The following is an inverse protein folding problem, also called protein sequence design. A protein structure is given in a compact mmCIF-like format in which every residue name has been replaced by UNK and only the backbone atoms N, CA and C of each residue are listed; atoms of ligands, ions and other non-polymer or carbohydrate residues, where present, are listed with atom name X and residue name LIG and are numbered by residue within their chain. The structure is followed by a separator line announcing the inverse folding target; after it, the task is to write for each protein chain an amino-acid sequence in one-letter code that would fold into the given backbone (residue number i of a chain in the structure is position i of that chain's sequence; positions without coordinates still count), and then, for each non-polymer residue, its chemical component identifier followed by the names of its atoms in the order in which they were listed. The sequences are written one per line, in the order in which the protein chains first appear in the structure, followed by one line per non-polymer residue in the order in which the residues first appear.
data_IF_161765007470
#
_entry.id   IF_161765007470
#
_cell.length_a   1.000
_cell.length_b   1.000
_cell.length_c   1.000
_cell.angle_alpha   90.00
_cell.angle_beta   90.00
_cell.angle_gamma   90.00
#
_symmetry.space_group_name_H-M   'P 1'
#
loop_
_entity.id
_entity.type
_entity.pdbx_description
1 polymer ?
#
# COMPACT_ATOMS: atom_id res chain seq x y z
N UNK A 1 22.25 40.57 13.49
CA UNK A 1 21.28 39.86 12.90
C UNK A 1 22.16 38.49 13.03
N UNK A 2 21.64 37.58 13.65
CA UNK A 2 22.32 36.47 13.73
C UNK A 2 21.84 35.55 12.66
N UNK A 3 23.26 35.42 12.12
CA UNK A 3 23.14 34.45 11.02
C UNK A 3 22.75 33.15 11.60
N UNK A 4 21.53 32.59 10.99
CA UNK A 4 21.64 31.02 10.89
C UNK A 4 23.31 30.37 10.87
N UNK A 5 23.58 29.85 11.84
CA UNK A 5 24.93 28.90 10.91
C UNK A 5 24.16 27.36 10.96
N UNK A 6 24.42 27.37 9.63
CA UNK A 6 23.84 26.10 9.04
C UNK A 6 24.18 24.93 10.14
N UNK A 7 22.90 24.43 10.99
CA UNK A 7 23.01 23.85 11.91
C UNK A 7 23.34 22.27 11.60
N UNK A 8 24.08 22.44 10.32
CA UNK A 8 23.90 20.55 9.75
C UNK A 8 25.14 20.93 8.64
N UNK A 9 26.29 21.93 9.10
CA UNK A 9 27.24 21.99 8.14
C UNK A 9 28.22 21.11 8.32
N UNK A 10 28.23 20.42 9.56
CA UNK A 10 29.16 19.36 9.97
C UNK A 10 28.86 18.08 9.40
N UNK A 11 27.61 18.10 8.54
CA UNK A 11 27.31 16.46 8.30
C UNK A 11 27.70 15.91 6.92
N UNK A 12 28.59 17.29 5.91
CA UNK A 12 29.24 17.38 4.97
C UNK A 12 30.65 16.75 5.32
N UNK A 13 30.72 16.20 6.34
CA UNK A 13 32.17 15.20 6.27
C UNK A 13 31.96 13.76 6.26
N UNK A 14 30.27 13.05 6.18
CA UNK A 14 30.28 11.65 6.03
C UNK A 14 30.00 11.42 4.77
N UNK A 15 29.96 10.27 4.63
CA UNK A 15 30.03 9.56 3.34
C UNK A 15 28.43 9.13 3.39
N UNK A 16 28.69 8.87 2.00
CA UNK A 16 26.60 8.52 2.05
C UNK A 16 25.93 7.37 2.71
N UNK A 17 26.56 6.29 2.97
CA UNK A 17 26.61 5.68 3.65
C UNK A 17 26.34 6.08 5.35
N UNK A 18 26.93 6.77 5.89
CA UNK A 18 26.83 7.45 7.17
C UNK A 18 25.92 8.27 7.50
N UNK A 19 25.65 8.85 6.66
CA UNK A 19 24.59 9.62 6.55
C UNK A 19 22.84 8.59 6.58
N UNK A 20 23.25 8.30 5.73
CA UNK A 20 21.76 6.92 5.44
C UNK A 20 21.53 6.26 6.80
N UNK A 21 22.65 5.59 7.08
CA UNK A 21 22.41 4.99 8.73
C UNK A 21 22.38 5.94 9.92
N UNK A 22 23.07 7.32 9.65
CA UNK A 22 21.88 8.16 10.88
C UNK A 22 20.51 8.89 10.20
N UNK A 23 20.26 8.51 9.21
CA UNK A 23 18.62 8.66 9.09
C UNK A 23 18.14 7.89 9.34
N UNK A 24 18.57 6.56 9.14
CA UNK A 24 17.69 5.22 9.74
C UNK A 24 17.96 5.16 11.53
N UNK A 25 18.45 5.69 12.16
CA UNK A 25 18.51 6.00 13.14
C UNK A 25 17.92 7.41 14.23
N UNK A 26 17.61 8.33 13.01
CA UNK A 26 16.66 8.94 13.35
C UNK A 26 15.22 8.30 13.36
N UNK A 27 14.77 7.73 11.96
CA UNK A 27 13.12 7.17 12.21
C UNK A 27 13.30 6.26 13.09
N UNK A 28 14.13 5.40 14.21
CA UNK A 28 14.03 4.23 14.92
C UNK A 28 13.69 5.14 16.11
N UNK A 29 14.20 6.87 16.28
CA UNK A 29 13.96 7.68 17.69
C UNK A 29 12.76 8.60 17.00
N UNK A 30 11.79 8.40 16.28
CA UNK A 30 10.78 8.91 15.84
C UNK A 30 11.01 10.44 15.21
N UNK A 31 12.32 10.66 14.68
CA UNK A 31 12.99 11.78 14.52
C UNK A 31 12.57 12.09 12.85
N UNK A 32 11.27 11.71 12.61
CA UNK A 32 11.34 11.77 10.77
C UNK A 32 11.66 12.77 10.26
N UNK A 33 11.35 14.09 10.54
CA UNK A 33 12.03 15.65 10.02
C UNK A 33 13.64 15.25 9.78
N UNK A 34 14.25 15.30 11.28
CA UNK A 34 15.58 14.70 11.07
C UNK A 34 16.23 13.89 9.78
N UNK A 35 15.39 13.14 9.66
CA UNK A 35 15.62 11.55 8.74
C UNK A 35 15.38 12.16 7.11
N UNK A 36 14.30 12.47 7.04
CA UNK A 36 14.00 13.47 5.64
C UNK A 36 15.05 13.92 5.31
N UNK A 37 15.39 14.95 6.31
CA UNK A 37 16.18 16.17 5.49
C UNK A 37 17.58 15.86 4.94
N UNK A 38 18.08 14.49 5.78
CA UNK A 38 19.46 13.90 5.51
C UNK A 38 19.24 13.05 4.53
N UNK A 39 18.19 12.28 4.39
CA UNK A 39 17.85 11.56 3.02
C UNK A 39 17.30 12.31 1.77
N UNK A 40 17.12 13.41 1.40
CA UNK A 40 17.00 14.59 0.67
C UNK A 40 18.35 14.79 0.38
N UNK A 41 19.37 15.16 1.04
CA UNK A 41 20.79 15.27 0.30
C UNK A 41 21.19 13.79 0.04
N UNK A 42 21.00 12.80 0.09
CA UNK A 42 21.60 11.64 -0.49
C UNK A 42 20.58 11.79 -1.82
N UNK A 43 19.41 12.02 -2.34
CA UNK A 43 18.82 11.90 -3.41
C UNK A 43 19.35 12.59 -4.12
N UNK A 44 20.08 13.63 -4.06
CA UNK A 44 20.95 14.41 -5.56
C UNK A 44 22.70 14.07 -5.44
N UNK A 45 23.03 13.06 -4.29
CA UNK A 45 24.71 12.52 -4.67
C UNK A 45 24.79 11.86 -5.34
N UNK A 46 25.62 11.32 -6.03
CA UNK A 46 26.57 10.35 -7.10
C UNK A 46 26.77 9.23 -6.53
N UNK A 47 26.42 8.92 -5.38
CA UNK A 47 27.08 7.40 -4.76
C UNK A 47 25.58 7.06 -3.87
N UNK A 48 24.60 7.77 -3.81
CA UNK A 48 23.34 7.35 -3.50
C UNK A 48 23.15 6.01 -3.15
N UNK A 49 23.10 5.58 -1.99
CA UNK A 49 22.42 4.05 -1.43
C UNK A 49 21.06 3.93 -1.88
N UNK A 50 20.84 2.54 -2.61
CA UNK A 50 19.76 2.10 -3.55
C UNK A 50 18.48 2.32 -2.22
N UNK A 51 18.37 2.08 -1.15
CA UNK A 51 17.69 2.10 -0.18
C UNK A 51 17.11 3.49 0.43
N UNK A 52 18.23 4.32 0.00
CA UNK A 52 17.73 5.79 0.76
C UNK A 52 15.92 6.10 -0.58
N UNK A 53 16.04 5.17 -1.76
CA UNK A 53 14.78 5.67 -2.35
C UNK A 53 13.20 5.23 -1.86
N UNK A 54 13.92 3.66 -1.45
CA UNK A 54 12.14 3.06 -0.07
C UNK A 54 12.18 3.94 0.92
N UNK A 55 13.03 3.87 1.45
CA UNK A 55 12.79 4.94 2.52
C UNK A 55 12.18 6.36 2.52
N UNK A 56 12.68 7.28 1.73
CA UNK A 56 12.01 8.36 1.58
C UNK A 56 10.80 8.24 0.98
N UNK A 57 10.30 6.89 -0.02
CA UNK A 57 9.06 6.45 -0.48
C UNK A 57 8.24 6.60 0.90
N UNK A 58 8.82 5.42 1.74
CA UNK A 58 7.55 4.81 2.91
C UNK A 58 7.84 6.59 4.00
N UNK A 59 8.43 6.85 4.12
CA UNK A 59 8.24 8.51 4.96
C UNK A 59 7.42 9.35 3.85
N UNK A 60 7.21 9.16 2.66
CA UNK A 60 6.57 9.88 1.95
C UNK A 60 4.94 9.17 1.83
N UNK A 61 4.51 8.41 2.27
CA UNK A 61 3.11 7.52 2.28
C UNK A 61 2.88 7.66 3.77
N UNK A 62 3.93 7.60 4.45
CA UNK A 62 3.59 8.36 6.34
C UNK A 62 3.03 8.91 5.96
N UNK A 63 3.14 10.79 5.36
CA UNK A 63 3.09 11.99 5.32
C UNK A 63 2.21 12.10 4.51
N UNK A 64 1.40 10.98 3.76
CA UNK A 64 0.17 11.20 2.81
C UNK A 64 0.24 11.82 1.61
N UNK A 65 1.73 11.72 1.26
CA UNK A 65 2.59 12.74 0.44
C UNK A 65 2.93 11.38 -0.84
N UNK A 66 1.71 11.13 -1.56
CA UNK A 66 1.67 10.06 -2.46
C UNK A 66 2.05 10.14 -3.71
N UNK A 67 2.03 11.37 -4.36
CA UNK A 67 2.95 11.46 -5.45
C UNK A 67 4.10 11.83 -5.42
N UNK A 68 5.14 12.11 -4.12
CA UNK A 68 6.63 11.89 -3.81
C UNK A 68 6.65 10.51 -3.42
N UNK A 69 5.72 9.38 -2.76
CA UNK A 69 6.25 8.47 -2.42
C UNK A 69 5.99 8.04 -3.70
N UNK A 70 5.37 7.91 -4.89
CA UNK A 70 5.49 6.89 -6.01
C UNK A 70 6.80 7.28 -6.69
N UNK A 71 7.23 8.42 -6.72
CA UNK A 71 8.78 8.76 -7.55
C UNK A 71 9.65 7.80 -6.63
N UNK A 72 9.57 8.43 -5.55
CA UNK A 72 10.82 7.48 -4.78
C UNK A 72 10.99 6.33 -4.80
N UNK A 73 9.19 5.15 -4.82
CA UNK A 73 9.48 3.83 -5.37
C UNK A 73 9.78 3.77 -6.93
N UNK A 74 9.70 4.74 -7.51
CA UNK A 74 9.99 4.12 -9.27
C UNK A 74 11.51 4.23 -9.23
N UNK A 75 12.02 5.69 -8.87
CA UNK A 75 13.45 5.25 -8.58
C UNK A 75 14.37 3.79 -7.92
N UNK A 76 13.60 3.41 -7.05
CA UNK A 76 13.97 2.29 -6.39
C UNK A 76 13.58 1.03 -7.22
N UNK A 77 12.81 1.15 -8.14
CA UNK A 77 12.60 -0.18 -8.69
C UNK A 77 13.03 0.03 -10.07
N UNK A 78 13.87 1.22 -10.76
CA UNK A 78 14.92 1.13 -11.72
C UNK A 78 16.19 0.18 -11.07
N UNK A 79 16.28 0.72 -10.06
CA UNK A 79 17.64 -0.23 -9.49
C UNK A 79 17.78 -1.54 -8.85
N UNK A 80 15.99 -1.98 -8.38
CA UNK A 80 15.54 -3.16 -7.99
C UNK A 80 14.58 -3.58 -8.40
N UNK A 81 14.60 -3.84 -9.43
CA UNK A 81 12.83 -4.29 -10.30
C UNK A 81 12.34 -5.78 -9.92
N UNK A 82 13.14 -6.17 -8.94
CA UNK A 82 12.49 -7.71 -8.46
C UNK A 82 12.25 -6.97 -6.75
N UNK A 83 12.11 -5.95 -6.64
CA UNK A 83 11.39 -5.58 -5.57
C UNK A 83 10.03 -5.31 -5.02
N UNK A 84 10.07 -6.62 -4.67
CA UNK A 84 8.18 -7.10 -4.59
C UNK A 84 7.32 -6.12 -3.17
N UNK A 85 7.73 -5.60 -2.48
CA UNK A 85 7.40 -4.83 -1.47
C UNK A 85 7.10 -3.31 -2.19
N UNK A 86 8.23 -2.56 -2.72
CA UNK A 86 8.39 -1.13 -3.47
C UNK A 86 7.30 -1.22 -4.39
N UNK A 87 7.20 -2.79 -5.33
CA UNK A 87 6.03 -2.94 -6.17
C UNK A 87 4.52 -2.71 -5.83
N UNK A 88 4.61 -2.97 -4.21
CA UNK A 88 2.98 -3.46 -3.60
C UNK A 88 2.91 -1.78 -3.06
N UNK A 89 4.10 -1.02 -2.44
CA UNK A 89 4.07 0.20 -1.60
C UNK A 89 3.51 1.18 -2.69
N UNK A 90 4.12 1.66 -3.62
CA UNK A 90 3.64 2.11 -5.38
C UNK A 90 2.30 1.83 -5.62
N UNK A 91 1.62 0.37 -5.62
CA UNK A 91 0.37 0.32 -5.92
C UNK A 91 0.01 1.25 -4.84
N UNK A 92 0.08 0.73 -3.41
CA UNK A 92 -0.72 1.25 -2.60
C UNK A 92 -0.15 3.52 -2.64
N UNK A 93 0.38 3.43 -2.58
CA UNK A 93 0.30 5.10 -3.28
C UNK A 93 -0.26 5.41 -4.41
N UNK A 94 -0.57 4.46 -5.18
CA UNK A 94 -1.50 5.37 -6.35
C UNK A 94 -2.97 4.78 -5.80
N UNK A 95 -3.29 4.25 -5.02
CA UNK A 95 -4.60 3.84 -4.17
C UNK A 95 -5.06 4.62 -3.22
N UNK A 96 -4.43 5.02 -2.35
CA UNK A 96 -4.63 6.33 -1.56
C UNK A 96 -4.32 7.83 -2.60
N UNK A 97 -3.84 7.71 -3.24
CA UNK A 97 -4.06 8.87 -4.48
C UNK A 97 -4.94 9.42 -5.35
N UNK A 98 -6.35 8.32 -5.17
CA UNK A 98 -7.33 7.88 -5.88
C UNK A 98 -7.08 7.33 -7.22
N UNK A 99 -6.10 7.18 -7.74
CA UNK A 99 -5.12 6.51 -8.87
C UNK A 99 -5.69 4.39 -8.62
N UNK A 100 -7.01 4.03 -8.31
CA UNK A 100 -7.43 3.14 -8.07
C UNK A 100 -6.86 2.22 -9.64
N UNK A 101 -6.92 2.50 -10.85
CA UNK A 101 -6.88 1.79 -12.12
C UNK A 101 -5.37 1.53 -12.37
N UNK A 102 -4.70 2.70 -12.43
CA UNK A 102 -3.27 2.39 -12.04
C UNK A 102 -2.75 1.66 -11.30
N UNK A 103 -3.17 1.69 -9.68
CA UNK A 103 -3.16 0.63 -8.52
C UNK A 103 -3.18 -0.50 -8.76
N UNK A 104 -4.28 -0.98 -9.94
CA UNK A 104 -4.79 -2.51 -10.15
C UNK A 104 -3.47 -3.38 -11.21
N UNK A 105 -3.37 -2.28 -11.64
CA UNK A 105 -2.46 -2.47 -12.96
C UNK A 105 -0.98 -2.94 -12.20
N UNK A 106 -0.83 -2.01 -11.35
CA UNK A 106 0.44 -2.36 -10.80
C UNK A 106 0.74 -3.77 -10.03
N UNK A 107 -0.54 -4.18 -9.30
CA UNK A 107 -0.48 -5.06 -8.28
C UNK A 107 -1.03 -6.50 -9.72
N UNK A 108 -1.66 -6.34 -10.46
CA UNK A 108 -2.11 -7.16 -11.24
C UNK A 108 -0.39 -7.53 -12.18
N UNK A 109 0.51 -6.91 -12.34
CA UNK A 109 1.93 -7.59 -12.67
C UNK A 109 2.33 -8.06 -11.95
N UNK A 110 2.32 -7.38 -10.52
CA UNK A 110 3.05 -7.54 -9.28
C UNK A 110 2.55 -9.60 -9.14
N UNK A 111 1.05 -9.91 -9.42
CA UNK A 111 0.57 -11.13 -8.94
C UNK A 111 0.95 -12.15 -10.46
N UNK A 112 1.11 -11.38 -11.32
CA UNK A 112 1.30 -12.69 -12.76
C UNK A 112 2.84 -13.21 -11.99
N UNK A 113 3.69 -12.27 -11.75
CA UNK A 113 5.19 -13.22 -11.23
C UNK A 113 5.01 -13.79 -10.21
N UNK A 114 4.28 -13.00 -8.83
CA UNK A 114 3.93 -13.37 -7.63
C UNK A 114 3.02 -13.80 -7.34
N UNK A 115 2.41 -15.14 -7.42
CA UNK A 115 0.78 -15.15 -7.43
C UNK A 115 0.10 -15.11 -6.67
N UNK A 116 1.13 -15.80 -5.97
CA UNK A 116 0.70 -15.46 -4.07
C UNK A 116 0.78 -14.96 -3.24
N UNK A 117 1.12 -14.07 -3.47
CA UNK A 117 1.73 -12.60 -2.63
C UNK A 117 0.27 -11.93 -1.65
N UNK A 118 0.88 -12.05 -0.60
CA UNK A 118 -0.68 -11.99 0.15
C UNK A 118 -1.06 -10.59 0.34
N UNK A 119 -0.12 -9.30 0.06
CA UNK A 119 -0.64 -8.11 0.47
C UNK A 119 -1.67 -7.64 -0.99
N UNK A 120 -0.48 -8.06 -1.97
CA UNK A 120 -1.73 -7.72 -3.28
C UNK A 120 -2.49 -8.32 -3.66
N UNK A 121 -2.96 -9.77 -3.31
CA UNK A 121 -4.33 -10.73 -3.64
C UNK A 121 -4.99 -10.18 -2.21
N UNK A 122 -4.70 -9.07 -1.07
CA UNK A 122 -6.12 -8.94 -0.52
C UNK A 122 -6.38 -7.60 -0.97
N UNK A 123 -5.48 -6.64 -1.34
CA UNK A 123 -5.56 -5.55 -1.26
C UNK A 123 -6.02 -5.27 -2.76
N UNK A 124 -5.81 -5.68 -3.84
CA UNK A 124 -6.57 -6.23 -5.09
C UNK A 124 -8.30 -6.90 -4.88
N UNK A 125 -8.00 -7.74 -4.22
CA UNK A 125 -9.85 -7.96 -4.01
C UNK A 125 -10.72 -6.96 -2.92
N UNK A 126 -10.22 -6.36 -2.27
CA UNK A 126 -10.47 -5.03 -1.57
C UNK A 126 -11.24 -4.41 -2.98
N UNK A 127 -10.50 -3.57 -3.74
CA UNK A 127 -10.90 -2.82 -4.67
C UNK A 127 -11.58 -3.61 -5.91
N UNK A 128 -11.56 -4.74 -6.18
CA UNK A 128 -12.81 -5.50 -7.16
C UNK A 128 -13.99 -5.68 -6.37
N UNK A 129 -14.14 -5.65 -4.61
CA UNK A 129 -15.20 -5.47 -4.01
C UNK A 129 -16.04 -4.45 -4.02
N UNK A 130 -15.08 -3.36 -4.47
CA UNK A 130 -15.55 -2.10 -4.16
C UNK A 130 -15.80 -1.39 -5.48
N UNK A 131 -15.96 -2.10 -6.44
CA UNK A 131 -16.32 -2.11 -7.97
C UNK A 131 -17.63 -3.10 -8.68
N UNK A 132 -17.39 -4.06 -7.29
CA UNK A 132 -18.81 -5.20 -7.36
C UNK A 132 -18.52 -6.03 -8.09
N UNK A 133 -16.92 -6.61 -8.66
CA UNK A 133 -16.23 -7.51 -9.01
C UNK A 133 -16.17 -8.42 -7.41
N UNK A 134 -17.32 -9.19 -7.34
CA UNK A 134 -17.44 -9.96 -6.02
C UNK A 134 -17.07 -11.31 -6.05
N UNK A 135 -16.83 -11.77 -7.43
CA UNK A 135 -16.47 -13.20 -7.65
C UNK A 135 -15.17 -13.06 -7.69
N UNK A 136 -14.63 -12.36 -8.26
CA UNK A 136 -13.20 -11.92 -8.71
C UNK A 136 -12.57 -12.13 -7.22
N UNK A 137 -13.21 -11.09 -6.57
CA UNK A 137 -12.68 -10.85 -5.13
C UNK A 137 -12.46 -11.65 -4.33
N UNK A 138 -13.43 -12.60 -4.37
CA UNK A 138 -13.45 -13.80 -3.50
C UNK A 138 -12.31 -14.72 -4.04
N UNK A 139 -11.88 -14.72 -5.19
CA UNK A 139 -11.06 -15.91 -6.10
C UNK A 139 -9.94 -14.99 -5.38
N UNK A 140 -9.51 -13.86 -5.30
CA UNK A 140 -8.34 -13.81 -4.71
C UNK A 140 -8.03 -14.37 -3.03
N UNK A 141 -9.01 -13.63 -2.50
CA UNK A 141 -9.19 -13.78 -1.27
C UNK A 141 -8.80 -15.38 -0.44
N UNK A 142 -9.49 -16.66 -1.84
CA UNK A 142 -9.43 -17.88 -1.77
C UNK A 142 -7.96 -18.48 -1.93
N UNK A 143 -7.45 -17.59 -3.12
CA UNK A 143 -6.26 -18.03 -2.85
C UNK A 143 -5.20 -17.62 -1.64
N UNK A 144 -5.64 -16.22 -1.37
CA UNK A 144 -4.93 -15.96 -0.17
C UNK A 144 -4.90 -16.62 0.69
N UNK A 145 -6.05 -17.20 1.58
CA UNK A 145 -6.34 -17.75 2.44
C UNK A 145 -5.91 -19.29 2.11
N UNK A 146 -5.98 -20.10 0.63
CA UNK A 146 -4.75 -21.31 0.59
C UNK A 146 -3.59 -21.05 0.95
N UNK A 147 -2.64 -20.04 0.48
CA UNK A 147 -1.46 -20.20 0.18
C UNK A 147 -0.90 -19.36 1.36
N UNK A 148 -1.52 -18.80 2.06
CA UNK A 148 -0.91 -17.79 3.09
C UNK A 148 -0.56 -18.82 4.18
N UNK A 149 0.39 -18.27 5.04
CA UNK A 149 0.75 -18.98 6.65
C UNK A 149 -0.85 -18.03 7.87
N UNK A 150 -1.03 -18.95 7.91
CA UNK A 150 -2.26 -19.08 9.29
C UNK A 150 -1.64 -17.56 10.29
N UNK A 151 -0.31 -17.26 10.23
CA UNK A 151 0.04 -16.11 11.42
C UNK A 151 0.50 -14.50 9.75
N UNK A 152 0.32 -15.15 8.91
CA UNK A 152 -0.23 -13.86 7.88
C UNK A 152 -0.91 -12.72 8.49
N UNK A 153 -0.83 -11.54 8.51
CA UNK A 153 -1.88 -10.81 9.28
C UNK A 153 -2.90 -10.80 7.95
N UNK A 154 -2.79 -10.31 6.92
CA UNK A 154 -3.70 -11.00 5.90
C UNK A 154 -4.70 -12.05 5.70
N UNK A 155 -4.24 -13.01 6.08
CA UNK A 155 -4.76 -14.23 6.31
C UNK A 155 -6.17 -14.33 7.46
N UNK A 156 -6.31 -13.68 8.36
CA UNK A 156 -7.41 -13.32 9.26
C UNK A 156 -8.14 -12.33 8.64
N UNK A 157 -7.59 -10.89 8.08
CA UNK A 157 -8.41 -10.35 7.47
C UNK A 157 -9.26 -10.67 6.13
N UNK A 158 -8.81 -11.77 5.32
CA UNK A 158 -8.87 -11.84 4.34
C UNK A 158 -10.33 -13.25 4.75
N UNK A 159 -10.29 -13.88 5.73
CA UNK A 159 -11.55 -14.80 6.04
C UNK A 159 -12.73 -13.46 6.53
N UNK A 160 -12.39 -12.80 7.60
CA UNK A 160 -13.04 -11.68 8.02
C UNK A 160 -13.75 -11.21 6.45
N UNK A 161 -13.06 -10.71 5.67
CA UNK A 161 -13.97 -10.03 4.21
C UNK A 161 -14.18 -11.43 3.37
N UNK A 162 -14.09 -12.34 3.07
CA UNK A 162 -14.88 -13.15 2.95
C UNK A 162 -16.39 -13.49 3.35
N UNK A 163 -16.32 -14.03 4.90
CA UNK A 163 -17.48 -14.06 5.38
C UNK A 163 -18.54 -12.68 5.43
N UNK A 164 -17.95 -11.67 4.80
CA UNK A 164 -18.63 -10.12 4.75
C UNK A 164 -19.72 -10.30 3.39
N UNK A 165 -18.77 -10.31 2.32
CA UNK A 165 -18.91 -11.02 1.05
C UNK A 165 -20.22 -11.72 0.78
N UNK A 166 -19.83 -12.97 1.62
CA UNK A 166 -20.80 -14.33 1.08
C UNK A 166 -22.19 -13.81 2.52
N UNK A 167 -22.16 -12.82 3.53
CA UNK A 167 -23.22 -12.34 3.87
C UNK A 167 -24.16 -11.22 2.90
N UNK A 168 -23.54 -10.81 2.60
CA UNK A 168 -23.98 -9.72 1.41
C UNK A 168 -24.36 -10.73 -0.04
N UNK A 169 -24.24 -11.45 -0.53
CA UNK A 169 -24.32 -12.40 -1.22
C UNK A 169 -26.38 -12.85 -0.74
N UNK A 170 -25.73 -13.55 0.18
CA UNK A 170 -26.72 -14.52 0.88
C UNK A 170 -28.21 -13.59 1.27
N UNK A 171 -27.42 -12.22 1.75
CA UNK A 171 -28.73 -11.42 2.05
C UNK A 171 -29.76 -10.61 0.71
N UNK A 172 -28.40 -10.54 -0.38
CA UNK A 172 -29.17 -10.67 -2.10
C UNK A 172 -30.15 -10.81 -2.52
N UNK A 173 -29.61 -12.44 -2.66
CA UNK A 173 -30.59 -13.30 -3.24
C UNK A 173 -31.65 -14.05 -2.23
N UNK A 174 -31.74 -13.94 -0.89
CA UNK A 174 -32.73 -13.71 -0.17
C UNK A 174 -33.79 -12.30 -0.59
N UNK A 175 -33.38 -11.37 -0.42
CA UNK A 175 -34.03 -10.31 -0.95
C UNK A 175 -34.67 -10.17 -2.38
N UNK A 176 -33.64 -10.79 -3.46
CA UNK A 176 -33.96 -11.12 -4.58
C UNK A 176 -35.63 -12.18 -4.57
N UNK A 177 -35.29 -13.43 -3.87
CA UNK A 177 -36.13 -14.48 -3.98
C UNK A 177 -37.38 -14.06 -2.84
N UNK A 178 -37.67 -12.94 -1.70
CA UNK A 178 -38.63 -12.70 -1.45
C UNK A 178 -39.33 -11.76 -2.12
N UNK A 179 -38.97 -10.97 -3.19
CA UNK A 179 -39.91 -9.88 -4.00
C UNK A 179 -41.39 -10.45 -4.36
N UNK A 180 -42.59 -10.28 -4.27
CA UNK A 180 -43.31 -11.02 -4.97
C UNK A 180 -43.41 -10.49 -6.40
N UNK A 181 -43.89 -11.33 -7.06
CA UNK A 181 -44.27 -11.77 -8.56
C UNK A 181 -45.57 -10.61 -9.07
N UNK A 182 -45.43 -8.98 -8.25
CA UNK A 182 -46.23 -8.13 -9.17
C UNK A 182 -45.36 -6.61 -9.40
N UNK A 183 -45.93 -6.33 -10.98
CA UNK A 183 -46.15 -5.94 -11.24
C UNK A 183 -45.47 -5.87 -12.92
N UNK A 184 -46.54 -5.95 -13.63
CA UNK A 184 -46.81 -5.72 -15.08
C UNK A 184 -47.12 -4.34 -15.35
N UNK A 185 -46.36 -2.95 -15.70
CA UNK A 185 -46.91 -1.95 -16.55
C UNK A 185 -46.18 -0.72 -15.79
N UNK A 186 -45.51 -0.49 -17.33
CA UNK A 186 -45.07 1.52 -17.19
C UNK A 186 -44.62 2.06 -16.44
N UNK A 187 -43.20 2.51 -17.57
CA UNK A 187 -42.94 4.19 -17.64
C UNK A 187 -41.55 4.22 -18.37
N UNK A 188 -41.86 5.02 -19.65
CA UNK A 188 -40.32 5.00 -20.10
C UNK A 188 -39.30 6.21 -19.06
N UNK A 189 -38.09 6.10 -19.85
CA UNK A 189 -37.23 6.62 -19.73
C UNK A 189 -36.48 8.17 -19.28
N UNK A 190 -36.18 8.45 -18.09
CA UNK A 190 -35.24 9.88 -17.97
C UNK A 190 -34.07 9.25 -17.40
N UNK A 191 -32.74 10.13 -17.61
CA UNK A 191 -31.55 9.89 -17.66
C UNK A 191 -30.89 10.63 -16.34
N UNK A 192 -29.51 10.20 -16.41
CA UNK A 192 -28.88 9.53 -15.08
C UNK A 192 -28.23 10.44 -13.88
N UNK A 193 -28.81 9.64 -12.83
CA UNK A 193 -27.77 10.37 -11.25
C UNK A 193 -26.97 9.96 -11.22
N UNK A 194 -26.04 11.16 -11.49
CA UNK A 194 -24.68 11.08 -11.27
C UNK A 194 -24.26 9.87 -9.48
N UNK A 195 -23.29 9.63 -10.16
CA UNK A 195 -22.62 8.48 -8.94
C UNK A 195 -22.57 9.06 -7.74
N UNK A 196 -22.73 9.15 -6.46
CA UNK A 196 -22.26 9.69 -5.10
C UNK A 196 -20.80 8.91 -4.70
N UNK A 197 -19.98 10.27 -4.38
CA UNK A 197 -18.53 9.61 -4.40
C UNK A 197 -18.23 8.55 -2.97
N UNK A 198 -17.51 7.23 -3.41
CA UNK A 198 -17.35 6.30 -2.33
C UNK A 198 -16.61 7.34 -1.54
N UNK A 199 -17.07 6.67 0.03
CA UNK A 199 -16.51 7.60 1.41
C UNK A 199 -14.94 6.44 1.51
N UNK A 200 -13.81 7.33 1.63
CA UNK A 200 -12.78 7.15 1.78
C UNK A 200 -12.71 5.79 2.86
N UNK A 201 -11.62 4.30 2.50
CA UNK A 201 -12.00 3.83 3.33
C UNK A 201 -10.65 4.15 4.15
N UNK A 202 -10.89 4.27 5.69
CA UNK A 202 -10.09 4.27 6.79
C UNK A 202 -8.91 3.81 6.41
N UNK A 203 -7.86 4.29 6.05
CA UNK A 203 -6.61 3.17 6.21
C UNK A 203 -6.23 2.53 7.27
N UNK A 204 -6.44 1.21 7.98
CA UNK A 204 -6.09 0.20 8.42
C UNK A 204 -4.70 1.45 9.12
N UNK A 205 -4.98 1.57 10.30
CA UNK A 205 -3.71 2.18 11.17
C UNK A 205 -2.81 0.84 11.45
N UNK A 206 -2.45 0.37 10.61
CA UNK A 206 -0.77 -1.00 10.59
C UNK A 206 0.49 -0.35 10.63
N UNK A 207 0.49 0.84 11.16
CA UNK A 207 2.13 1.09 10.62
C UNK A 207 2.40 1.48 11.93
N UNK A 208 1.76 0.87 13.28
CA UNK A 208 2.72 0.96 14.91
C UNK A 208 3.03 0.24 15.24
N UNK A 209 3.14 -1.20 15.17
CA UNK A 209 3.56 -2.16 15.62
C UNK A 209 4.27 -3.56 15.40
N UNK A 210 4.86 -3.60 13.91
CA UNK A 210 5.37 -4.66 13.55
C UNK A 210 6.42 -4.77 12.55
N UNK A 211 7.46 -3.11 11.69
CA UNK A 211 8.66 -3.12 11.39
C UNK A 211 9.74 -3.35 12.86
N UNK A 212 9.67 -3.72 13.41
CA UNK A 212 10.81 -4.41 14.59
C UNK A 212 11.32 -5.48 14.27
N UNK A 213 10.81 -6.16 14.16
CA UNK A 213 11.14 -8.03 13.83
C UNK A 213 11.23 -9.05 12.88
N UNK A 214 11.80 -8.22 11.70
CA UNK A 214 12.34 -9.42 10.18
C UNK A 214 13.58 -9.23 10.34
N UNK A 215 14.27 -8.55 10.85
CA UNK A 215 16.49 -8.60 10.34
C UNK A 215 17.14 -9.12 11.66
N UNK A 216 16.77 -9.79 12.26
CA UNK A 216 17.77 -10.54 13.32
C UNK A 216 17.90 -12.05 12.81
N UNK A 217 18.70 -11.97 12.01
CA UNK A 217 19.84 -13.29 11.30
C UNK A 217 20.37 -13.50 12.41
N UNK A 218 20.40 -14.48 13.36
CA UNK A 218 21.54 -14.53 14.53
C UNK A 218 22.44 -15.28 13.57
N UNK A 219 23.62 -14.67 13.78
CA UNK A 219 24.97 -15.88 13.46
C UNK A 219 24.91 -16.81 13.95
N UNK A 220 25.02 -18.04 13.76
CA UNK A 220 25.61 -19.38 14.73
C UNK A 220 26.86 -19.22 14.48
N UNK A 221 27.30 -19.14 15.71
CA UNK A 221 28.42 -20.10 16.26
C UNK A 221 28.30 -20.48 18.11
#
# INVERSE_FOLDING_TARGET
MATQSDTHAWFDSFESDELFALAQLDLEKGNTGEALWKLKRLTDAADTPPGVFSVCGQIYVQLGLWDRAQQMFQKHLVLHPESVGEMFQMGLAHSNAGRGSEAMKIWDNLLQKYPTYPPALFYRALMRANQGQIAAARNDLDVLVKYAAVDNPFFKQAKELLQNLDFQMRSANASAAAAPAAAIATTKPDAPAKPAAPAKPAAPDVLTARARNAYKTEPKE
#
